data_IF_974919032812
#
_entry.id   IF_974919032812
#
_cell.length_a   1.000
_cell.length_b   1.000
_cell.length_c   1.000
_cell.angle_alpha   90.00
_cell.angle_beta   90.00
_cell.angle_gamma   90.00
#
_symmetry.space_group_name_H-M   'P 1'
#
loop_
_entity.id
_entity.type
_entity.pdbx_description
1 polymer ?
#
# COMPACT_ATOMS: atom_id res chain seq x y z
N UNK A 1 -1.67 49.08 -32.46
CA UNK A 1 -2.28 47.69 -31.55
C UNK A 1 -1.10 46.86 -31.61
N UNK A 2 -0.33 46.51 -30.45
CA UNK A 2 -0.01 45.10 -30.64
C UNK A 2 0.18 44.56 -28.97
N UNK A 3 -0.53 43.85 -28.97
CA UNK A 3 0.05 42.76 -27.96
C UNK A 3 -0.28 41.26 -27.69
N UNK A 4 0.56 40.59 -27.84
CA UNK A 4 0.56 39.21 -28.42
C UNK A 4 0.94 38.49 -26.49
N UNK A 5 -0.19 38.15 -26.18
CA UNK A 5 -0.12 37.36 -24.96
C UNK A 5 0.76 36.03 -25.40
N UNK A 6 1.61 36.35 -25.05
CA UNK A 6 2.34 34.67 -25.21
C UNK A 6 2.21 33.63 -23.95
N UNK A 7 1.59 32.42 -24.47
CA UNK A 7 1.44 31.40 -23.62
C UNK A 7 2.72 30.94 -22.67
N UNK A 8 2.39 31.17 -21.69
CA UNK A 8 2.97 30.75 -20.77
C UNK A 8 2.62 29.02 -20.33
N UNK A 9 3.46 28.29 -21.16
CA UNK A 9 3.35 26.80 -20.62
C UNK A 9 4.23 26.88 -19.55
N UNK A 10 3.72 26.58 -18.23
CA UNK A 10 4.21 26.20 -17.06
C UNK A 10 5.09 24.43 -17.37
N UNK A 11 5.99 24.68 -17.89
CA UNK A 11 6.55 22.74 -17.82
C UNK A 11 6.51 22.47 -16.35
N UNK A 12 6.08 21.37 -16.23
CA UNK A 12 5.50 20.92 -15.07
C UNK A 12 6.82 19.96 -14.36
N UNK A 13 7.62 20.96 -13.84
CA UNK A 13 8.90 20.19 -13.34
C UNK A 13 8.14 19.39 -12.03
N UNK A 14 8.56 17.98 -12.30
CA UNK A 14 8.64 16.79 -11.05
C UNK A 14 9.46 17.55 -10.41
N UNK A 15 8.90 18.11 -8.99
CA UNK A 15 9.82 17.96 -7.72
C UNK A 15 10.22 16.62 -7.10
N UNK A 16 11.89 16.36 -7.10
CA UNK A 16 12.20 15.42 -6.22
C UNK A 16 11.45 15.24 -5.09
N UNK A 17 10.82 14.08 -5.02
CA UNK A 17 10.28 13.11 -3.89
C UNK A 17 11.33 12.99 -2.74
N UNK A 18 11.11 13.29 -1.78
CA UNK A 18 12.14 13.11 -0.49
C UNK A 18 12.31 11.43 -0.72
N UNK A 19 13.41 10.98 -0.18
CA UNK A 19 13.68 9.78 -0.35
C UNK A 19 12.71 8.84 0.55
N UNK A 20 12.45 9.33 1.57
CA UNK A 20 11.61 9.28 2.74
C UNK A 20 10.41 8.80 2.21
N UNK A 21 9.29 10.15 1.60
CA UNK A 21 8.32 9.73 0.77
C UNK A 21 8.11 8.73 0.23
N UNK A 22 9.05 8.25 -0.71
CA UNK A 22 8.80 7.57 -1.51
C UNK A 22 9.09 6.31 -1.14
N UNK A 23 9.69 5.89 0.09
CA UNK A 23 9.73 4.86 1.23
C UNK A 23 8.38 4.40 1.47
N UNK A 24 7.75 5.43 2.45
CA UNK A 24 6.43 5.27 2.49
C UNK A 24 5.59 4.70 1.34
N UNK A 25 5.91 5.62 0.67
CA UNK A 25 4.73 5.31 -0.56
C UNK A 25 5.07 3.99 -1.21
N UNK A 26 5.85 3.61 -1.21
CA UNK A 26 6.66 1.83 -2.14
C UNK A 26 5.82 0.66 -1.32
N UNK A 27 5.91 1.30 0.81
CA UNK A 27 5.42 0.38 1.58
C UNK A 27 4.24 0.26 1.14
N UNK A 28 2.96 1.21 1.45
CA UNK A 28 1.98 1.12 0.85
C UNK A 28 1.25 0.56 0.18
N UNK A 29 1.88 0.63 -1.23
CA UNK A 29 1.67 -0.23 -2.19
C UNK A 29 2.00 -2.01 -2.04
N UNK A 30 3.07 -2.17 -1.07
CA UNK A 30 3.49 -3.66 -0.53
C UNK A 30 2.32 -3.92 -0.01
N UNK A 31 1.93 -3.24 1.09
CA UNK A 31 0.51 -3.22 2.01
C UNK A 31 -0.11 -3.69 1.02
N UNK A 32 -1.15 -3.09 0.06
CA UNK A 32 -2.26 -2.94 -0.85
C UNK A 32 -2.06 -4.51 -1.81
N UNK A 33 -1.03 -4.76 -2.23
CA UNK A 33 -0.13 -5.98 -3.26
C UNK A 33 -0.55 -7.18 -1.98
N UNK A 34 -0.26 -7.32 -0.84
CA UNK A 34 -0.16 -8.12 -0.02
C UNK A 34 -1.86 -8.33 1.03
N UNK A 35 -2.93 -7.23 1.10
CA UNK A 35 -3.84 -7.41 0.86
C UNK A 35 -4.58 -7.70 -0.40
N UNK A 36 -4.77 -7.81 -1.71
CA UNK A 36 -4.62 -7.93 -2.56
C UNK A 36 -4.67 -9.65 -2.71
N UNK A 37 -3.72 -10.02 -2.73
CA UNK A 37 -3.10 -11.49 -2.51
C UNK A 37 -4.24 -12.50 -1.14
N UNK A 38 -4.62 -11.70 -0.13
CA UNK A 38 -5.74 -11.92 0.76
C UNK A 38 -6.96 -12.29 0.05
N UNK A 39 -7.31 -11.59 -0.69
CA UNK A 39 -8.59 -12.01 -2.11
C UNK A 39 -8.41 -12.68 -2.91
N UNK A 40 -7.18 -12.90 -3.00
CA UNK A 40 -6.94 -14.01 -4.52
C UNK A 40 -6.47 -15.22 -3.28
N UNK A 41 -5.83 -16.43 -4.49
CA UNK A 41 -5.39 -17.61 -4.25
C UNK A 41 -4.36 -18.05 -4.82
N UNK A 42 -2.99 -18.66 -3.70
CA UNK A 42 -1.84 -18.97 -4.44
C UNK A 42 -1.70 -20.40 -4.68
N UNK A 43 -1.32 -20.28 -5.71
CA UNK A 43 -1.18 -21.89 -6.71
C UNK A 43 -2.73 -22.19 -7.50
N UNK A 44 -2.72 -23.37 -7.55
CA UNK A 44 -3.36 -24.18 -8.44
C UNK A 44 -4.92 -24.22 -7.85
N UNK A 45 -5.93 -24.35 -8.39
CA UNK A 45 -7.03 -25.01 -7.94
C UNK A 45 -7.58 -24.25 -6.75
N UNK A 46 -7.70 -22.64 -6.95
CA UNK A 46 -8.18 -21.60 -6.03
C UNK A 46 -9.71 -21.70 -6.12
N UNK A 47 -10.75 -21.78 -7.51
CA UNK A 47 -11.57 -21.94 -7.49
C UNK A 47 -12.29 -23.21 -6.74
N UNK A 48 -12.01 -24.49 -5.98
CA UNK A 48 -12.27 -25.51 -5.54
C UNK A 48 -11.85 -25.21 -3.77
N UNK A 49 -11.47 -23.39 -3.57
CA UNK A 49 -10.81 -23.30 -1.83
C UNK A 49 -9.72 -23.72 -1.49
N UNK A 50 -8.80 -23.80 -2.25
CA UNK A 50 -7.67 -24.66 -2.23
C UNK A 50 -7.15 -22.92 -2.34
N UNK A 51 -5.64 -22.70 -1.25
CA UNK A 51 -4.62 -21.59 -1.83
C UNK A 51 -5.14 -20.49 -0.57
N UNK A 52 -6.25 -20.25 -0.55
CA UNK A 52 -6.33 -18.83 0.49
C UNK A 52 -5.72 -18.91 1.51
N UNK A 53 -4.76 -17.43 1.80
CA UNK A 53 -3.99 -16.87 2.66
C UNK A 53 -3.86 -15.90 3.56
N UNK A 54 -3.60 -15.91 4.36
CA UNK A 54 -3.52 -14.11 5.37
C UNK A 54 -2.28 -14.31 6.22
N UNK A 55 -1.70 -13.04 5.63
CA UNK A 55 -0.62 -12.40 6.53
C UNK A 55 -0.82 -12.14 7.86
N UNK A 56 -0.40 -12.42 8.74
CA UNK A 56 -0.10 -12.17 10.25
C UNK A 56 1.25 -11.84 10.91
N UNK A 57 1.08 -10.83 11.83
CA UNK A 57 2.15 -10.54 12.34
C UNK A 57 3.61 -10.23 11.30
N UNK A 58 3.00 -9.26 10.40
CA UNK A 58 4.17 -8.79 9.31
C UNK A 58 5.40 -7.53 10.41
N UNK A 59 6.57 -7.64 10.14
CA UNK A 59 7.52 -6.99 10.87
C UNK A 59 8.56 -6.83 8.96
N UNK A 60 8.98 -5.16 8.94
CA UNK A 60 10.20 -4.74 8.52
C UNK A 60 11.17 -4.15 9.41
N UNK A 61 12.56 -4.85 8.63
CA UNK A 61 13.74 -4.83 9.22
C UNK A 61 14.90 -4.21 8.67
N UNK A 62 15.85 -3.23 8.84
CA UNK A 62 16.63 -2.68 8.12
C UNK A 62 17.89 -3.91 7.94
N UNK A 63 17.82 -4.48 7.18
CA UNK A 63 19.38 -5.56 6.86
C UNK A 63 20.83 -4.98 6.48
N UNK A 64 20.73 -4.25 5.52
CA UNK A 64 21.81 -3.25 5.39
C UNK A 64 21.51 -1.87 5.44
N UNK A 65 22.72 -1.11 5.53
CA UNK A 65 22.95 0.32 5.95
C UNK A 65 21.79 1.04 7.33
N UNK A 66 21.51 2.04 7.26
CA UNK A 66 21.02 3.00 8.70
C UNK A 66 19.39 3.56 8.05
N UNK A 67 18.53 3.32 8.42
CA UNK A 67 17.08 3.98 7.79
C UNK A 67 16.79 4.86 9.27
N UNK A 68 16.07 5.92 9.08
CA UNK A 68 15.48 6.43 10.32
C UNK A 68 14.79 5.51 11.15
N UNK A 69 14.67 5.60 12.80
CA UNK A 69 13.80 4.93 13.35
C UNK A 69 12.68 5.07 13.34
N UNK A 70 11.74 6.74 12.59
CA UNK A 70 10.48 6.71 12.78
C UNK A 70 9.76 6.52 11.23
N UNK A 71 10.93 6.49 10.35
CA UNK A 71 10.21 5.99 9.12
C UNK A 71 10.15 4.31 9.21
N UNK A 72 11.17 3.60 9.92
CA UNK A 72 10.78 2.03 9.92
C UNK A 72 9.54 1.96 11.05
N UNK A 73 9.76 2.84 12.16
CA UNK A 73 8.18 2.52 12.93
C UNK A 73 6.53 2.53 11.57
N UNK A 74 6.64 3.91 10.56
CA UNK A 74 5.87 3.89 10.03
C UNK A 74 5.45 2.95 9.30
N UNK A 75 6.67 2.33 8.22
CA UNK A 75 6.46 1.21 7.63
C UNK A 75 6.36 -0.23 7.90
N UNK A 76 6.24 -0.09 9.69
CA UNK A 76 6.08 -1.27 10.32
C UNK A 76 4.11 -1.01 10.81
N UNK A 77 4.08 -0.15 11.10
CA UNK A 77 2.56 0.50 11.20
C UNK A 77 1.13 0.22 10.32
N UNK A 78 2.34 0.64 8.61
CA UNK A 78 1.51 0.46 7.79
C UNK A 78 1.45 -1.47 7.07
N UNK A 79 2.51 -2.58 7.63
CA UNK A 79 2.04 -3.47 7.83
C UNK A 79 1.46 -4.11 8.63
N UNK A 80 0.93 -3.17 10.19
CA UNK A 80 0.73 -3.91 11.15
C UNK A 80 -0.94 -3.87 10.51
N UNK A 81 -1.93 -3.03 9.54
CA UNK A 81 -3.09 -3.02 9.32
C UNK A 81 -3.85 -4.00 8.28
N UNK A 82 -2.73 -4.52 8.01
CA UNK A 82 -3.13 -5.87 7.45
C UNK A 82 -3.39 -6.83 8.25
N UNK A 83 -3.32 -6.98 9.41
CA UNK A 83 -3.74 -8.03 10.40
C UNK A 83 -5.15 -8.21 11.21
N UNK A 84 -5.78 -6.99 10.42
CA UNK A 84 -7.21 -7.07 10.92
C UNK A 84 -7.67 -5.82 11.25
N UNK A 85 -8.47 -5.12 10.31
CA UNK A 85 -9.83 -4.38 10.85
C UNK A 85 -10.65 -5.26 10.16
N UNK A 86 -11.31 -6.42 10.57
CA UNK A 86 -12.84 -6.87 10.38
C UNK A 86 -13.43 -6.29 10.69
N UNK A 87 -13.71 -4.94 9.78
CA UNK A 87 -15.36 -4.27 9.77
C UNK A 87 -16.22 -5.20 10.21
N UNK A 88 -16.75 -5.58 11.43
CA UNK A 88 -17.97 -6.17 11.37
C UNK A 88 -18.98 -7.16 10.00
N UNK A 89 -18.83 -7.98 9.75
CA UNK A 89 -19.56 -9.03 8.96
C UNK A 89 -21.39 -8.31 9.43
N UNK A 90 -21.26 -6.93 9.04
CA UNK A 90 -22.70 -6.37 9.07
C UNK A 90 -23.12 -6.60 7.83
N UNK A 91 -24.42 -7.12 7.66
CA UNK A 91 -24.91 -7.60 6.49
C UNK A 91 -24.51 -8.78 5.62
N UNK A 92 -24.76 -9.55 6.11
CA UNK A 92 -26.19 -11.03 6.44
C UNK A 92 -27.47 -10.97 7.24
N UNK A 93 -28.27 -10.36 6.69
CA UNK A 93 -29.36 -10.30 7.66
C UNK A 93 -29.97 -11.45 6.76
N UNK A 94 -29.38 -12.80 7.25
CA UNK A 94 -30.33 -14.11 7.16
C UNK A 94 -31.74 -13.32 7.79
N UNK A 95 -32.84 -13.24 7.33
CA UNK A 95 -34.24 -13.19 7.95
C UNK A 95 -34.86 -14.05 7.09
N UNK A 96 -35.42 -15.37 6.99
CA UNK A 96 -36.08 -15.94 7.14
C UNK A 96 -36.29 -16.78 5.29
#
# INVERSE_FOLDING_TARGET
MNRSKGRKTQSLRRKPEAEEEKILRDFELIREGLRLLQYDYLGGHGSRGYGKVRFEGLKAETVVGALRPEIMEQCNHLLGELGGVCHETSDIQTEV
#
